data_IF_271026012070
#
_entry.id   IF_271026012070
#
_cell.length_a   1.000
_cell.length_b   1.000
_cell.length_c   1.000
_cell.angle_alpha   90.00
_cell.angle_beta   90.00
_cell.angle_gamma   90.00
#
_symmetry.space_group_name_H-M   'P 1'
#
loop_
_entity.id
_entity.type
_entity.pdbx_description
1 polymer ?
#
# COMPACT_ATOMS: atom_id res chain seq x y z
N UNK A 1 2.41 8.64 12.25
CA UNK A 1 1.52 7.28 12.06
C UNK A 1 -0.10 7.12 12.45
N UNK A 2 -1.25 7.09 11.65
CA UNK A 2 -2.50 6.30 11.89
C UNK A 2 -2.36 5.61 12.98
N UNK A 3 -2.87 5.75 14.05
CA UNK A 3 -3.34 4.76 15.23
C UNK A 3 -4.55 4.18 14.96
N UNK A 4 -5.05 3.30 14.27
CA UNK A 4 -6.60 2.98 13.49
C UNK A 4 -7.28 2.16 14.63
N UNK A 5 -6.16 1.63 15.83
CA UNK A 5 -6.50 0.74 16.86
C UNK A 5 -6.58 1.21 18.22
N UNK A 6 -7.86 1.09 19.03
CA UNK A 6 -7.34 2.01 20.63
C UNK A 6 -5.77 1.49 21.42
N UNK A 7 -5.71 0.48 21.17
CA UNK A 7 -4.18 -0.33 21.30
C UNK A 7 -3.31 -0.39 20.04
N UNK A 8 -1.91 0.04 21.00
CA UNK A 8 -0.93 -0.63 19.41
C UNK A 8 -0.97 -2.53 19.26
N UNK A 9 -1.33 -2.83 18.51
CA UNK A 9 -1.74 -4.31 18.13
C UNK A 9 -0.22 -5.39 18.26
N UNK A 10 1.19 -4.29 18.62
CA UNK A 10 2.40 -4.95 18.90
C UNK A 10 2.48 -5.44 20.35
N UNK A 11 1.56 -5.08 20.75
CA UNK A 11 1.40 -5.48 22.20
C UNK A 11 0.61 -7.20 22.44
N UNK A 12 -0.38 -7.36 21.60
CA UNK A 12 -1.20 -8.68 20.92
C UNK A 12 -0.55 -9.88 20.04
N UNK A 13 0.51 -8.99 19.31
CA UNK A 13 0.47 -10.08 18.09
C UNK A 13 1.94 -10.25 18.04
N UNK A 14 2.82 -11.31 18.43
CA UNK A 14 4.24 -11.20 18.23
C UNK A 14 4.35 -12.20 17.18
N UNK A 15 5.58 -11.89 16.41
CA UNK A 15 6.18 -12.55 15.29
C UNK A 15 7.61 -13.38 15.67
N UNK A 16 7.71 -13.72 17.01
CA UNK A 16 8.87 -14.13 17.47
C UNK A 16 8.97 -15.40 17.68
N UNK A 17 8.08 -16.06 17.29
CA UNK A 17 7.35 -17.47 17.15
C UNK A 17 6.96 -17.81 16.13
N UNK A 18 7.08 -17.26 14.64
CA UNK A 18 6.78 -17.63 13.33
C UNK A 18 7.74 -18.54 12.85
N UNK A 19 7.11 -19.97 12.03
CA UNK A 19 7.67 -21.08 12.01
C UNK A 19 8.94 -20.59 10.55
N UNK A 20 9.69 -21.52 10.47
CA UNK A 20 10.94 -20.52 10.06
C UNK A 20 10.68 -20.29 8.22
N UNK A 21 9.60 -21.01 7.79
CA UNK A 21 8.95 -20.86 6.38
C UNK A 21 8.15 -19.93 6.15
N UNK A 22 7.49 -19.55 7.70
CA UNK A 22 6.42 -18.07 7.73
C UNK A 22 7.63 -16.76 7.85
N UNK A 23 9.01 -16.85 8.35
CA UNK A 23 10.03 -15.80 8.45
C UNK A 23 10.80 -15.58 7.28
N UNK A 24 10.70 -16.63 6.62
CA UNK A 24 11.44 -16.25 5.13
C UNK A 24 10.42 -15.44 4.67
N UNK A 25 8.95 -15.31 4.64
CA UNK A 25 7.81 -15.34 3.80
C UNK A 25 7.82 -13.09 4.27
N UNK A 26 8.07 -13.31 5.43
CA UNK A 26 8.37 -11.78 5.84
C UNK A 26 8.90 -11.24 5.84
N UNK A 27 10.85 -11.96 5.50
CA UNK A 27 11.87 -11.42 5.51
C UNK A 27 11.89 -10.27 3.85
N UNK A 28 11.01 -11.63 2.89
CA UNK A 28 10.41 -10.83 1.77
C UNK A 28 9.56 -9.94 1.30
N UNK A 29 8.46 -10.15 2.26
CA UNK A 29 7.51 -8.35 2.21
C UNK A 29 8.74 -7.33 2.66
N UNK A 30 9.69 -7.86 3.85
CA UNK A 30 9.91 -6.40 4.68
C UNK A 30 11.35 -6.07 3.25
N UNK A 31 11.77 -6.50 2.56
CA UNK A 31 12.62 -6.27 1.90
C UNK A 31 12.21 -5.52 0.50
N UNK A 32 10.66 -5.55 0.39
CA UNK A 32 9.78 -4.73 -0.75
C UNK A 32 9.52 -3.08 -0.32
N UNK A 33 10.50 -2.33 -0.47
CA UNK A 33 10.74 -0.77 -0.17
C UNK A 33 9.24 -0.50 -0.59
N UNK A 34 8.50 0.34 0.06
CA UNK A 34 7.05 0.73 0.08
C UNK A 34 7.20 2.32 -0.22
N UNK A 35 7.26 3.42 -0.91
CA UNK A 35 7.53 4.62 -0.81
C UNK A 35 6.26 4.99 -0.13
N UNK A 36 7.26 6.13 0.32
CA UNK A 36 6.36 6.65 1.19
C UNK A 36 5.87 7.92 0.91
N UNK A 37 5.75 8.79 -0.77
CA UNK A 37 4.94 9.74 -1.80
C UNK A 37 4.87 8.66 -2.57
N UNK A 38 3.82 9.39 -3.92
CA UNK A 38 3.94 9.46 -5.42
C UNK A 38 5.01 9.65 -6.18
N UNK A 39 5.42 10.66 -5.20
CA UNK A 39 6.90 10.95 -6.22
C UNK A 39 7.93 10.26 -6.19
N UNK A 40 8.26 9.29 -5.10
CA UNK A 40 8.55 8.13 -4.84
C UNK A 40 7.95 6.83 -5.69
N UNK A 41 7.15 6.35 -5.53
CA UNK A 41 6.76 5.37 -6.76
C UNK A 41 6.66 5.69 -7.61
N UNK A 42 6.59 6.82 -8.71
CA UNK A 42 6.22 7.35 -9.40
C UNK A 42 8.12 6.53 -10.35
N UNK A 43 9.19 6.91 -9.01
CA UNK A 43 11.00 6.96 -9.65
C UNK A 43 10.90 5.45 -9.72
N UNK A 44 9.97 4.42 -9.20
CA UNK A 44 10.00 2.78 -9.68
C UNK A 44 9.36 2.64 -10.13
N UNK A 45 9.86 1.69 -11.39
CA UNK A 45 8.85 1.03 -12.39
C UNK A 45 8.10 0.13 -12.09
N UNK A 46 8.26 -0.87 -11.02
CA UNK A 46 7.32 -1.85 -10.71
C UNK A 46 5.96 -0.89 -10.37
N UNK A 47 6.23 -0.12 -9.17
CA UNK A 47 5.08 0.47 -8.41
C UNK A 47 4.64 1.28 -9.66
N UNK A 48 5.46 2.23 -10.61
CA UNK A 48 4.45 2.58 -11.63
C UNK A 48 3.56 1.70 -12.54
N UNK A 49 3.90 0.46 -13.15
CA UNK A 49 3.46 -0.43 -13.77
C UNK A 49 2.25 -0.91 -12.63
N UNK A 50 2.38 -0.99 -11.46
CA UNK A 50 1.43 -1.75 -10.72
C UNK A 50 -0.10 -0.60 -10.62
N UNK A 51 0.32 0.55 -10.16
CA UNK A 51 -0.26 1.63 -10.38
C UNK A 51 -0.80 1.85 -11.74
N UNK A 52 -0.81 1.77 -12.79
CA UNK A 52 -1.00 1.78 -14.38
C UNK A 52 -1.81 0.33 -13.96
N UNK A 53 -1.35 -0.91 -13.95
CA UNK A 53 -2.61 -1.75 -14.52
C UNK A 53 -4.05 -1.67 -13.52
N UNK A 54 -3.29 -1.27 -12.21
CA UNK A 54 -5.12 -1.18 -11.27
C UNK A 54 -5.60 0.28 -11.87
N UNK A 55 -5.21 0.87 -12.10
CA UNK A 55 -6.20 2.27 -12.60
C UNK A 55 -6.62 1.75 -13.88
N UNK A 56 -6.29 1.17 -15.21
CA UNK A 56 -6.90 0.35 -16.30
C UNK A 56 -7.81 -0.79 -15.78
N UNK A 57 -7.61 -0.87 -14.66
CA UNK A 57 -8.38 -2.64 -14.02
C UNK A 57 -9.88 -1.72 -13.16
N UNK A 58 -9.88 -0.21 -12.90
CA UNK A 58 -11.20 0.55 -12.25
C UNK A 58 -11.61 0.71 -13.61
N UNK A 59 -11.12 1.28 -14.21
CA UNK A 59 -12.08 1.91 -15.15
C UNK A 59 -12.53 0.75 -16.27
N UNK A 60 -11.72 -0.82 -16.24
CA UNK A 60 -12.39 -1.77 -17.46
C UNK A 60 -13.50 -2.08 -16.77
N UNK A 61 -13.82 -2.12 -15.31
CA UNK A 61 -14.46 -3.05 -14.45
C UNK A 61 -16.08 -1.97 -14.21
N UNK A 62 -15.64 -0.54 -14.75
CA UNK A 62 -16.83 0.49 -14.78
C UNK A 62 -17.04 0.89 -12.87
N UNK A 63 -15.76 0.49 -11.79
CA UNK A 63 -16.75 0.44 -10.83
C UNK A 63 -16.18 1.90 -10.35
N UNK A 64 -15.55 2.48 -10.54
CA UNK A 64 -14.82 3.89 -10.41
C UNK A 64 -14.91 4.66 -11.38
N UNK A 65 -15.88 5.94 -11.21
CA UNK A 65 -15.35 7.10 -12.22
C UNK A 65 -14.45 8.62 -12.10
N UNK A 66 -13.53 8.75 -12.77
CA UNK A 66 -12.85 9.63 -12.41
C UNK A 66 -13.55 11.12 -12.83
N UNK A 67 -13.58 11.99 -11.30
CA UNK A 67 -14.36 13.06 -11.27
C UNK A 67 -13.53 14.42 -11.10
N UNK A 68 -13.73 15.34 -11.55
CA UNK A 68 -12.71 16.98 -10.84
C UNK A 68 -13.27 16.94 -9.29
N UNK A 69 -11.81 17.34 -8.53
CA UNK A 69 -11.97 17.74 -7.47
C UNK A 69 -13.28 18.62 -7.70
N UNK A 70 -13.69 18.87 -6.20
CA UNK A 70 -14.72 20.02 -5.96
C UNK A 70 -13.97 21.18 -6.09
N UNK A 71 -14.81 22.40 -6.27
CA UNK A 71 -14.30 23.79 -6.07
C UNK A 71 -13.82 24.25 -4.77
N UNK A 72 -14.07 23.38 -3.63
CA UNK A 72 -13.94 23.89 -2.19
C UNK A 72 -12.87 23.09 -2.12
N UNK A 73 -11.91 22.27 -2.54
CA UNK A 73 -10.77 21.56 -2.31
C UNK A 73 -9.84 22.21 -2.46
N UNK A 74 -8.90 22.97 -1.27
CA UNK A 74 -7.48 23.28 -1.52
C UNK A 74 -6.51 22.29 -1.95
N UNK A 75 -6.10 21.59 -2.74
CA UNK A 75 -5.34 20.66 -3.42
C UNK A 75 -3.84 21.44 -3.33
#
# INVERSE_FOLDING_TARGET
TRQCTIHHLSKFVSTTHVGDHMCKFIDVLSATSIPISHAQAMLDSKWYKAMKEEMDSLISRHTWELVEPPSWANI
#
